data_IF_467832324449
#
_entry.id   IF_467832324449
#
_cell.length_a   1.000
_cell.length_b   1.000
_cell.length_c   1.000
_cell.angle_alpha   90.00
_cell.angle_beta   90.00
_cell.angle_gamma   90.00
#
_symmetry.space_group_name_H-M   'P 1'
#
loop_
_entity.id
_entity.type
_entity.pdbx_description
1 polymer ?
#
# COMPACT_ATOMS: atom_id res chain seq x y z
N UNK A 1 -4.33 -3.59 21.12
CA UNK A 1 -3.48 -2.63 20.66
C UNK A 1 -2.47 -1.99 20.41
N UNK A 2 -1.35 -3.66 20.27
CA UNK A 2 -0.24 -3.74 20.41
C UNK A 2 0.05 -3.68 18.61
N UNK A 3 -0.94 -4.06 17.46
CA UNK A 3 -0.80 -4.31 16.15
C UNK A 3 -0.59 -3.15 15.40
N UNK A 4 -1.43 -2.11 15.50
CA UNK A 4 -1.48 -1.06 14.70
C UNK A 4 -0.05 -0.31 14.50
N UNK A 5 0.62 0.08 15.81
CA UNK A 5 1.79 0.66 15.41
C UNK A 5 2.85 0.12 14.66
N UNK A 6 2.96 -1.54 14.72
CA UNK A 6 3.83 -2.44 13.45
C UNK A 6 3.44 -2.08 12.19
N UNK A 7 1.76 -2.31 12.03
CA UNK A 7 1.34 -1.80 10.35
C UNK A 7 2.23 -0.37 10.22
N UNK A 8 1.63 0.71 10.80
CA UNK A 8 2.37 1.84 10.21
C UNK A 8 3.94 1.36 10.67
N UNK A 9 4.60 1.12 11.10
CA UNK A 9 6.16 1.32 10.29
C UNK A 9 6.10 -0.07 9.53
N UNK A 10 5.64 -1.08 9.41
CA UNK A 10 5.50 -1.56 8.03
C UNK A 10 5.36 -0.64 6.57
N UNK A 11 4.01 0.13 6.99
CA UNK A 11 3.65 0.90 5.84
C UNK A 11 4.92 2.19 5.54
N UNK A 12 5.82 2.61 6.58
CA UNK A 12 6.63 3.81 6.54
C UNK A 12 7.85 2.50 5.96
N UNK A 13 7.96 1.70 6.62
CA UNK A 13 9.41 0.89 5.64
C UNK A 13 9.60 0.67 4.06
N UNK A 14 7.98 0.22 3.56
CA UNK A 14 7.69 -0.02 1.80
C UNK A 14 7.36 1.34 1.73
N UNK A 15 7.18 2.65 2.12
CA UNK A 15 7.35 4.15 1.55
C UNK A 15 8.69 4.37 1.85
N UNK A 16 9.76 3.80 2.55
CA UNK A 16 11.18 4.69 2.62
C UNK A 16 11.55 3.65 1.23
N UNK A 17 11.30 2.06 1.71
CA UNK A 17 12.05 1.67 0.10
C UNK A 17 11.49 2.12 -0.98
N UNK A 18 10.51 2.29 -1.39
CA UNK A 18 9.91 2.48 -2.68
C UNK A 18 10.26 4.31 -3.02
N UNK A 19 10.42 4.85 -2.08
CA UNK A 19 11.44 5.80 -2.27
C UNK A 19 12.73 6.15 -2.39
N UNK A 20 13.32 5.33 -2.14
CA UNK A 20 14.91 4.96 -2.11
C UNK A 20 15.25 4.24 -3.61
N UNK A 21 14.56 2.90 -4.15
CA UNK A 21 14.32 2.61 -5.84
C UNK A 21 13.45 3.90 -6.23
N UNK A 22 13.30 4.82 -6.34
CA UNK A 22 13.03 5.69 -7.05
C UNK A 22 13.94 6.92 -7.25
N UNK A 23 14.31 6.89 -6.20
CA UNK A 23 16.13 7.84 -5.93
C UNK A 23 16.67 7.49 -6.74
N UNK A 24 17.32 5.66 -6.91
CA UNK A 24 18.03 5.55 -7.85
C UNK A 24 17.50 5.04 -9.49
N UNK A 25 16.29 5.15 -9.49
CA UNK A 25 15.80 4.34 -10.92
C UNK A 25 15.33 5.83 -11.60
N UNK A 26 15.07 6.76 -11.38
CA UNK A 26 13.86 8.22 -11.59
C UNK A 26 13.24 8.26 -12.82
N UNK A 27 12.47 7.05 -12.04
CA UNK A 27 11.50 6.49 -13.42
C UNK A 27 10.04 7.39 -13.32
N UNK A 28 9.77 7.93 -11.58
CA UNK A 28 8.39 8.47 -11.91
C UNK A 28 9.10 9.96 -12.72
N UNK A 29 9.81 10.43 -12.39
CA UNK A 29 10.82 11.77 -13.05
C UNK A 29 10.53 11.94 -14.09
N UNK A 30 11.03 10.60 -15.11
CA UNK A 30 10.44 10.12 -16.62
C UNK A 30 9.29 10.58 -17.02
N UNK A 31 8.50 9.81 -15.98
CA UNK A 31 6.74 10.36 -16.32
C UNK A 31 6.57 11.60 -15.43
N UNK A 32 7.52 12.03 -15.49
CA UNK A 32 6.39 13.81 -14.76
C UNK A 32 5.52 14.56 -14.90
N UNK A 33 4.96 13.85 -16.41
CA UNK A 33 4.02 15.15 -17.05
C UNK A 33 2.48 14.22 -17.05
N UNK A 34 2.30 12.90 -16.83
CA UNK A 34 1.66 11.79 -16.81
C UNK A 34 0.72 11.98 -15.92
N UNK A 35 -0.18 11.87 -15.97
CA UNK A 35 -1.70 11.50 -14.70
C UNK A 35 -1.66 10.63 -14.32
N UNK A 36 -1.02 9.79 -14.59
CA UNK A 36 -0.63 8.31 -14.65
C UNK A 36 0.26 8.00 -12.95
N UNK A 37 0.93 8.79 -12.69
CA UNK A 37 2.46 8.87 -11.94
C UNK A 37 2.08 8.48 -10.39
N UNK A 38 0.83 8.82 -9.91
CA UNK A 38 0.21 8.14 -9.01
C UNK A 38 -0.18 6.16 -8.75
N UNK A 39 -0.69 6.07 -10.01
CA UNK A 39 -0.54 4.42 -10.31
C UNK A 39 0.47 4.24 -10.48
N UNK A 40 1.53 4.59 -11.02
CA UNK A 40 2.73 3.64 -11.22
C UNK A 40 3.37 3.73 -10.17
N UNK A 41 3.24 4.42 -8.49
CA UNK A 41 3.91 4.71 -7.76
C UNK A 41 3.48 3.68 -6.91
N UNK A 42 1.95 3.46 -6.71
CA UNK A 42 1.20 2.58 -6.13
C UNK A 42 1.48 1.10 -6.21
N UNK A 43 1.46 0.64 -8.41
CA UNK A 43 2.06 -0.18 -8.60
C UNK A 43 3.32 -0.68 -8.02
N UNK A 44 4.44 -0.12 -8.38
CA UNK A 44 5.87 0.41 -7.75
C UNK A 44 5.34 -0.54 -6.13
N UNK A 45 4.70 0.05 -5.18
CA UNK A 45 5.21 -0.08 -3.81
C UNK A 45 4.22 -1.57 -3.36
N UNK A 46 3.07 -1.87 -4.63
CA UNK A 46 2.56 -3.34 -4.61
C UNK A 46 3.64 -4.61 -4.73
N UNK A 47 4.49 -4.01 -5.87
CA UNK A 47 5.04 -4.59 -6.78
C UNK A 47 6.65 -5.39 -4.93
N UNK A 48 7.01 -4.04 -4.57
CA UNK A 48 7.82 -4.76 -3.31
C UNK A 48 7.33 -4.80 -2.44
N UNK A 49 5.85 -5.30 -1.82
CA UNK A 49 5.32 -6.13 -1.01
C UNK A 49 4.97 -7.06 -1.39
N UNK A 50 4.82 -7.05 -2.78
CA UNK A 50 4.85 -9.07 -3.43
C UNK A 50 6.70 -9.25 -3.14
N UNK A 51 7.14 -8.90 -3.53
CA UNK A 51 8.72 -9.18 -4.02
C UNK A 51 8.69 -9.62 -1.92
N UNK A 52 8.56 -8.77 -1.40
CA UNK A 52 8.75 -9.14 0.31
C UNK A 52 8.33 -9.89 0.70
N UNK A 53 6.98 -10.21 0.52
CA UNK A 53 6.17 -11.51 0.79
C UNK A 53 6.80 -12.58 -0.08
N UNK A 54 7.21 -12.55 -0.99
CA UNK A 54 7.84 -13.69 -1.63
C UNK A 54 9.05 -13.90 -0.91
N UNK A 55 10.23 -13.13 -0.35
CA UNK A 55 11.12 -13.58 0.07
C UNK A 55 11.63 -13.48 1.27
N UNK A 56 10.26 -13.29 1.91
CA UNK A 56 9.99 -13.67 3.68
C UNK A 56 10.10 -15.07 3.60
N UNK A 57 8.57 -15.44 2.81
CA UNK A 57 8.83 -16.75 2.56
C UNK A 57 9.43 -17.89 2.28
N UNK A 58 10.55 -17.73 1.94
CA UNK A 58 12.01 -18.26 2.09
C UNK A 58 12.74 -18.68 3.26
N UNK A 59 12.44 -18.09 4.47
CA UNK A 59 12.67 -17.94 5.65
C UNK A 59 13.85 -17.08 6.04
N UNK A 60 14.85 -16.40 5.87
CA UNK A 60 15.55 -15.62 5.84
C UNK A 60 14.98 -14.05 6.75
N UNK A 61 14.32 -13.29 5.99
CA UNK A 61 13.64 -12.13 6.26
C UNK A 61 12.20 -12.50 7.37
N UNK A 62 11.74 -13.52 6.81
CA UNK A 62 10.97 -13.63 8.09
C UNK A 62 11.26 -13.93 9.29
N UNK A 63 12.82 -14.37 9.73
CA UNK A 63 13.19 -14.25 11.14
C UNK A 63 13.40 -12.86 11.60
N UNK A 64 14.01 -12.63 10.94
CA UNK A 64 14.45 -10.95 10.83
C UNK A 64 13.59 -9.66 11.09
N UNK A 65 12.41 -9.83 10.38
CA UNK A 65 11.15 -8.93 10.37
C UNK A 65 9.89 -9.12 11.25
N UNK A 66 10.18 -10.76 11.37
CA UNK A 66 8.83 -11.43 12.01
C UNK A 66 8.99 -11.39 13.59
N UNK A 67 10.59 -11.52 14.08
CA UNK A 67 10.62 -11.51 15.25
C UNK A 67 11.22 -10.27 15.70
N UNK A 68 11.20 -9.48 14.97
CA UNK A 68 11.58 -7.30 15.26
C UNK A 68 9.89 -7.08 15.46
N UNK A 69 9.32 -7.32 14.77
CA UNK A 69 7.76 -7.29 14.77
C UNK A 69 6.81 -7.72 15.40
N UNK A 70 7.42 -9.23 16.24
CA UNK A 70 6.59 -10.05 17.32
C UNK A 70 5.42 -10.50 16.76
N UNK A 71 5.52 -10.71 15.30
CA UNK A 71 3.97 -11.35 14.30
C UNK A 71 4.05 -12.60 14.18
N UNK A 72 2.68 -13.42 14.38
CA UNK A 72 2.95 -14.84 14.01
C UNK A 72 2.72 -14.77 12.31
N UNK A 73 3.40 -15.83 12.25
CA UNK A 73 3.11 -16.41 10.49
C UNK A 73 2.32 -15.85 10.05
N UNK A 74 0.96 -16.05 10.47
CA UNK A 74 -0.64 -15.97 10.17
C UNK A 74 -0.77 -14.39 9.75
N UNK A 75 -0.39 -13.86 11.30
CA UNK A 75 -0.34 -12.17 11.20
C UNK A 75 0.04 -11.33 10.12
N UNK A 76 1.48 -12.24 9.71
CA UNK A 76 2.86 -11.86 8.68
C UNK A 76 2.21 -11.54 7.33
N UNK A 77 1.54 -12.75 7.07
CA UNK A 77 1.32 -13.15 5.81
C UNK A 77 -0.92 -12.31 5.69
N UNK A 78 -1.04 -12.21 6.76
CA UNK A 78 -2.36 -11.05 6.70
C UNK A 78 -2.55 -9.64 6.45
N UNK A 79 -0.85 -9.28 6.83
CA UNK A 79 -0.69 -7.70 6.84
C UNK A 79 -0.09 -7.51 5.53
N UNK A 80 1.13 -8.10 5.08
CA UNK A 80 1.20 -8.42 3.27
C UNK A 80 0.17 -8.29 2.62
N UNK A 81 -0.56 -9.37 2.93
CA UNK A 81 -1.88 -9.70 2.03
C UNK A 81 -2.37 -8.25 2.09
N UNK A 82 -2.71 -7.52 2.79
CA UNK A 82 -3.97 -6.74 3.55
C UNK A 82 -3.39 -5.11 2.58
N UNK A 83 -1.55 -5.21 2.44
CA UNK A 83 -1.04 -3.85 2.00
C UNK A 83 -0.83 -4.15 0.50
N UNK A 84 -0.42 -5.17 0.26
CA UNK A 84 -0.42 -5.94 -1.36
C UNK A 84 -1.95 -5.51 -2.06
N UNK A 85 -3.18 -5.34 -1.09
CA UNK A 85 -5.06 -5.10 -1.86
C UNK A 85 -4.83 -3.76 -1.50
N UNK A 86 -4.18 -2.97 -0.64
CA UNK A 86 -4.28 -1.27 -0.49
C UNK A 86 -3.73 -1.13 -1.73
N UNK A 87 -2.17 -0.87 -1.86
CA UNK A 87 -1.73 -0.84 -3.01
C UNK A 87 -1.99 -0.67 -4.50
N UNK A 88 -2.58 -2.00 -4.32
CA UNK A 88 -3.29 -2.42 -5.76
C UNK A 88 -4.55 -1.59 -6.21
N UNK A 89 -5.22 -1.55 -5.15
CA UNK A 89 -6.78 -0.70 -4.64
C UNK A 89 -5.94 1.03 -4.95
N UNK A 90 -5.25 1.53 -4.58
CA UNK A 90 -5.06 2.71 -5.04
C UNK A 90 -4.11 2.83 -6.04
N UNK A 91 -3.46 2.16 -6.78
CA UNK A 91 -2.49 2.45 -8.29
C UNK A 91 -4.23 1.82 -9.14
N UNK A 92 -5.69 1.42 -8.98
CA UNK A 92 -6.86 1.19 -10.10
C UNK A 92 -7.02 2.44 -9.35
N UNK A 93 -7.57 2.94 -8.72
CA UNK A 93 -8.74 4.22 -8.40
C UNK A 93 -7.70 5.31 -9.05
N UNK A 94 -6.49 5.51 -8.53
CA UNK A 94 -5.28 6.26 -9.31
C UNK A 94 -5.18 6.18 -10.82
N UNK A 95 -4.78 5.18 -11.69
CA UNK A 95 -5.53 4.94 -13.17
C UNK A 95 -7.02 5.48 -13.66
N UNK A 96 -7.82 4.82 -12.75
CA UNK A 96 -9.16 5.55 -12.93
C UNK A 96 -9.17 6.59 -13.27
N UNK A 97 -9.17 7.50 -11.71
CA UNK A 97 -8.93 9.05 -11.99
C UNK A 97 -8.44 9.78 -12.96
N UNK A 98 -6.70 9.50 -13.28
CA UNK A 98 -5.84 9.83 -14.05
C UNK A 98 -6.95 9.72 -15.57
N UNK A 99 -7.76 8.52 -15.86
CA UNK A 99 -8.25 8.27 -17.01
C UNK A 99 -9.53 9.72 -17.61
N UNK A 100 -9.96 9.39 -16.15
CA UNK A 100 -10.75 10.53 -16.38
C UNK A 100 -10.52 12.10 -16.79
N UNK A 101 -9.50 12.08 -15.76
CA UNK A 101 -8.81 13.73 -15.98
C UNK A 101 -8.07 13.88 -17.40
N UNK A 102 -7.98 12.74 -17.83
CA UNK A 102 -6.82 13.03 -19.17
C UNK A 102 -7.97 13.47 -19.95
N UNK A 103 -9.10 12.58 -20.53
CA UNK A 103 -10.48 12.71 -21.52
C UNK A 103 -10.87 13.49 -20.99
N UNK A 104 -11.30 14.02 -19.70
CA UNK A 104 -12.37 15.02 -19.64
C UNK A 104 -11.51 16.37 -19.20
N UNK A 105 -11.59 17.62 -20.00
CA UNK A 105 -10.60 19.01 -19.78
C UNK A 105 -11.56 19.81 -18.70
N UNK A 106 -12.55 19.36 -18.13
CA UNK A 106 -13.69 19.82 -17.33
C UNK A 106 -12.84 20.20 -16.32
N UNK A 107 -13.02 22.11 -15.35
CA UNK A 107 -12.18 22.18 -14.37
C UNK A 107 -12.96 21.45 -13.21
N UNK A 108 -14.18 20.62 -13.58
CA UNK A 108 -14.70 19.87 -12.12
C UNK A 108 -13.61 18.39 -11.93
N UNK A 109 -13.40 18.62 -13.16
CA UNK A 109 -12.20 17.10 -13.06
C UNK A 109 -11.17 17.01 -12.98
N UNK A 110 -10.55 18.20 -13.03
CA UNK A 110 -8.86 18.34 -12.65
C UNK A 110 -9.17 18.53 -10.48
N UNK A 111 -10.55 19.25 -10.08
CA UNK A 111 -10.70 19.81 -9.05
C UNK A 111 -10.57 18.38 -8.34
N UNK A 112 -11.38 16.97 -8.74
CA UNK A 112 -11.59 16.14 -8.57
C UNK A 112 -10.55 15.22 -8.55
N UNK A 113 -9.56 15.21 -9.67
CA UNK A 113 -8.40 14.97 -9.78
C UNK A 113 -7.29 15.39 -8.43
N UNK A 114 -7.19 16.46 -8.49
CA UNK A 114 -6.21 17.13 -7.13
C UNK A 114 -6.75 17.18 -5.93
N UNK A 115 -8.01 16.87 -5.30
CA UNK A 115 -8.95 16.22 -4.56
C UNK A 115 -8.13 15.12 -4.06
N UNK A 116 -8.56 14.19 -4.98
CA UNK A 116 -7.94 12.79 -4.88
C UNK A 116 -6.97 12.62 -4.51
N UNK A 117 -5.71 13.46 -5.15
CA UNK A 117 -4.37 12.93 -5.15
C UNK A 117 -3.82 13.66 -3.39
N UNK A 118 -4.33 15.11 -2.99
CA UNK A 118 -3.92 15.74 -1.67
C UNK A 118 -4.63 15.11 -0.69
N UNK A 119 -5.99 14.66 -0.59
CA UNK A 119 -6.98 13.89 0.56
C UNK A 119 -6.86 12.54 0.94
N UNK A 120 -7.40 12.06 -0.60
CA UNK A 120 -8.44 10.60 -0.65
C UNK A 120 -6.61 9.92 -0.90
N UNK A 121 -5.62 9.94 -1.09
CA UNK A 121 -4.65 8.73 -0.96
C UNK A 121 -3.92 8.95 0.41
N UNK A 122 -3.68 9.96 0.78
CA UNK A 122 -3.71 9.72 2.56
C UNK A 122 -4.33 9.50 3.13
N UNK A 123 -5.39 9.92 3.55
CA UNK A 123 -6.87 9.24 4.29
C UNK A 123 -6.46 7.54 3.91
N UNK A 124 -6.96 7.02 2.94
CA UNK A 124 -7.14 5.50 2.56
C UNK A 124 -5.30 5.20 3.58
N UNK A 125 -4.37 5.58 3.22
CA UNK A 125 -3.10 4.94 3.73
C UNK A 125 -3.04 5.20 5.32
N UNK A 126 -3.70 5.82 6.05
CA UNK A 126 -3.75 6.25 7.21
C UNK A 126 -5.00 5.65 8.45
N UNK A 127 -5.90 5.39 7.27
CA UNK A 127 -6.88 4.69 8.35
C UNK A 127 -7.34 3.22 7.37
N UNK A 128 -6.26 2.93 6.79
CA UNK A 128 -5.93 1.49 6.19
C UNK A 128 -5.46 0.15 7.43
N UNK A 129 -4.52 0.90 8.02
CA UNK A 129 -4.17 -0.15 9.28
C UNK A 129 -5.32 0.01 10.34
N UNK A 130 -6.38 0.97 11.09
CA UNK A 130 -7.32 0.64 11.99
C UNK A 130 -8.41 -0.85 10.78
N UNK A 131 -8.76 -0.36 10.41
CA UNK A 131 -9.90 -1.28 9.11
C UNK A 131 -9.29 -2.88 8.64
N UNK A 132 -7.56 -3.04 8.51
CA UNK A 132 -7.28 -3.87 8.27
C UNK A 132 -6.99 -5.14 9.66
N UNK A 133 -6.82 -4.47 10.61
CA UNK A 133 -6.65 -5.01 12.11
C UNK A 133 -8.19 -5.21 12.37
N UNK A 134 -9.37 -4.41 12.31
CA UNK A 134 -11.07 -4.91 12.00
C UNK A 134 -11.28 -6.00 11.44
N UNK A 135 -10.88 -6.03 9.90
CA UNK A 135 -11.50 -7.51 9.56
C UNK A 135 -10.22 -8.57 10.01
N UNK A 136 -8.60 -8.59 10.01
CA UNK A 136 -8.65 -9.57 10.58
C UNK A 136 -9.10 -10.43 12.05
N UNK A 137 -9.53 -9.52 12.99
CA UNK A 137 -10.27 -9.81 14.18
C UNK A 137 -11.62 -10.42 13.96
N UNK A 138 -12.21 -10.06 13.12
CA UNK A 138 -13.42 -10.73 12.63
C UNK A 138 -13.34 -11.97 11.99
N UNK A 139 -11.80 -11.74 10.96
CA UNK A 139 -11.90 -13.43 10.88
C UNK A 139 -11.61 -14.64 11.65
N UNK A 140 -10.57 -14.04 12.67
CA UNK A 140 -9.68 -14.60 13.70
C UNK A 140 -11.23 -15.23 14.64
N UNK A 141 -12.11 -14.87 14.97
CA UNK A 141 -13.36 -15.26 15.75
C UNK A 141 -14.16 -16.00 15.21
N UNK A 142 -14.36 -15.89 13.70
CA UNK A 142 -15.13 -17.00 12.74
C UNK A 142 -14.44 -18.35 12.71
N UNK A 143 -12.98 -18.24 12.91
CA UNK A 143 -12.18 -19.37 13.08
C UNK A 143 -12.06 -20.48 14.04
N UNK A 144 -12.48 -19.67 15.47
CA UNK A 144 -12.64 -20.20 17.03
C UNK A 144 -13.75 -20.79 16.75
N UNK A 145 -14.75 -20.22 16.12
CA UNK A 145 -16.45 -20.64 16.48
C UNK A 145 -16.57 -22.48 15.62
N UNK A 146 -15.61 -22.84 15.09
CA UNK A 146 -15.99 -23.95 14.25
C UNK A 146 -14.37 -24.82 14.92
#
# INVERSE_FOLDING_TARGET
>A
MALHWRYYIALISVFAFVAFIESQTTLLSKLATSYFQPSIFWSQAALVALLVKVFVQRGALGALFGSRLMLTLKEWHWLNTSFITLFISLALLAALFGFTAQVQTNNLTQQIWANYKLFVQPLLLLLWPPVAIAIFNKRSLNQKAH
#
